data_IF_767592418222
#
_entry.id   IF_767592418222
#
_cell.length_a   1.000
_cell.length_b   1.000
_cell.length_c   1.000
_cell.angle_alpha   90.00
_cell.angle_beta   90.00
_cell.angle_gamma   90.00
#
_symmetry.space_group_name_H-M   'P 1'
#
loop_
_entity.id
_entity.type
_entity.pdbx_description
1 polymer ?
#
# COMPACT_ATOMS: atom_id res chain seq x y z
N UNK A 1 -30.59 10.14 -7.03
CA UNK A 1 -29.63 9.08 -7.57
C UNK A 1 -28.68 8.62 -6.33
N UNK A 2 -28.49 7.22 -6.24
CA UNK A 2 -27.57 6.59 -5.01
C UNK A 2 -25.91 7.30 -5.84
N UNK A 3 -25.43 8.19 -5.46
CA UNK A 3 -24.28 8.12 -5.42
C UNK A 3 -23.55 6.91 -4.53
N UNK A 4 -22.95 6.48 -5.51
CA UNK A 4 -22.04 5.08 -5.04
C UNK A 4 -20.93 5.82 -3.90
N UNK A 5 -21.13 5.78 -2.80
CA UNK A 5 -20.10 6.13 -1.49
C UNK A 5 -18.61 5.47 -2.42
N UNK A 6 -17.66 6.38 -2.51
CA UNK A 6 -16.32 5.92 -3.18
C UNK A 6 -15.94 6.32 -1.76
N UNK A 7 -14.96 4.63 -1.17
CA UNK A 7 -14.07 4.81 0.19
C UNK A 7 -12.99 6.01 -0.13
N UNK A 8 -12.55 6.44 1.28
CA UNK A 8 -11.43 7.16 1.36
C UNK A 8 -10.19 7.04 0.84
N UNK A 9 -10.07 5.56 0.54
CA UNK A 9 -8.60 5.08 0.38
C UNK A 9 -8.60 5.01 -1.20
N UNK A 10 -9.98 4.85 -1.86
CA UNK A 10 -9.78 4.78 -3.53
C UNK A 10 -9.92 6.20 -4.02
N UNK A 11 -10.67 7.61 -3.14
CA UNK A 11 -10.76 8.73 -3.32
C UNK A 11 -9.70 9.13 -3.28
N UNK A 12 -8.64 9.20 -2.14
CA UNK A 12 -7.67 10.00 -1.46
C UNK A 12 -6.10 9.12 -2.14
N UNK A 13 -6.38 7.95 -3.51
CA UNK A 13 -5.32 7.26 -4.09
C UNK A 13 -4.20 8.45 -4.69
N UNK A 14 -3.13 8.29 -4.32
CA UNK A 14 -2.15 9.23 -4.57
C UNK A 14 -2.07 8.83 -6.17
N UNK A 15 -2.16 10.33 -7.09
CA UNK A 15 -2.04 10.45 -8.48
C UNK A 15 -0.61 10.69 -8.92
N UNK A 16 0.21 11.08 -8.19
CA UNK A 16 1.54 11.39 -8.87
C UNK A 16 2.81 11.34 -7.97
N UNK A 17 4.18 10.70 -7.77
CA UNK A 17 5.02 10.50 -6.86
C UNK A 17 5.41 11.39 -5.74
N UNK A 18 4.50 13.14 -6.43
CA UNK A 18 4.72 13.54 -4.58
C UNK A 18 4.00 13.14 -3.82
N UNK A 19 2.85 12.78 -4.22
CA UNK A 19 1.40 12.75 -3.14
C UNK A 19 1.88 11.38 -2.33
N UNK A 20 2.86 10.24 -2.76
CA UNK A 20 3.31 9.22 -1.88
C UNK A 20 4.38 9.37 -0.58
N UNK A 21 2.77 8.90 0.35
CA UNK A 21 3.95 9.53 1.64
C UNK A 21 4.83 8.20 2.15
N UNK A 22 5.78 8.74 2.81
CA UNK A 22 7.15 8.26 3.25
C UNK A 22 8.02 7.11 2.29
N UNK A 23 7.73 7.59 1.22
CA UNK A 23 8.40 6.72 0.04
C UNK A 23 9.48 7.89 -0.62
N UNK A 24 10.16 9.09 -0.12
CA UNK A 24 10.85 9.96 -0.44
C UNK A 24 11.97 9.55 -2.01
N UNK A 25 12.46 8.13 -1.38
CA UNK A 25 13.70 7.50 -1.88
C UNK A 25 13.08 7.23 -3.57
N UNK A 26 12.04 6.69 -3.46
CA UNK A 26 11.32 5.73 -4.51
C UNK A 26 10.83 6.59 -5.43
N UNK A 27 10.23 7.58 -4.63
CA UNK A 27 9.86 8.61 -5.83
C UNK A 27 10.98 9.58 -6.52
N UNK A 28 12.07 9.78 -5.66
CA UNK A 28 13.23 10.08 -6.56
C UNK A 28 13.52 9.53 -7.78
N UNK A 29 14.07 7.76 -7.19
CA UNK A 29 14.54 6.91 -8.34
C UNK A 29 13.32 7.05 -9.64
N UNK A 30 12.13 6.98 -9.27
CA UNK A 30 11.16 6.67 -10.36
C UNK A 30 10.94 8.69 -11.16
N UNK A 31 11.14 8.98 -10.58
CA UNK A 31 11.02 10.86 -11.18
C UNK A 31 12.33 10.83 -12.06
N UNK A 32 13.48 10.40 -11.55
CA UNK A 32 14.63 10.20 -12.56
C UNK A 32 14.58 9.49 -13.56
N UNK A 33 14.09 8.01 -13.29
CA UNK A 33 13.62 7.19 -14.63
C UNK A 33 12.73 8.18 -15.72
N UNK A 34 11.49 8.40 -15.18
CA UNK A 34 10.64 8.94 -16.17
C UNK A 34 11.26 10.21 -17.11
N UNK A 35 11.79 11.09 -15.86
CA UNK A 35 12.69 12.53 -16.68
C UNK A 35 13.62 11.99 -18.10
N UNK A 36 14.26 10.79 -17.61
CA UNK A 36 15.42 10.44 -18.46
C UNK A 36 14.90 9.35 -19.68
N UNK A 37 13.91 8.77 -19.78
CA UNK A 37 13.10 7.68 -20.63
C UNK A 37 13.55 7.02 -20.16
N UNK A 38 14.38 6.44 -19.01
CA UNK A 38 15.01 4.79 -19.08
C UNK A 38 14.26 3.97 -17.58
N UNK A 39 12.92 4.03 -18.09
CA UNK A 39 12.28 3.46 -17.38
C UNK A 39 12.82 1.63 -17.40
N UNK A 40 13.10 0.81 -16.21
CA UNK A 40 13.18 -0.24 -16.41
C UNK A 40 12.44 -1.83 -16.51
N UNK A 41 12.85 -2.54 -17.70
CA UNK A 41 11.77 -3.34 -17.71
C UNK A 41 10.82 -4.12 -17.34
N UNK A 42 11.86 -3.99 -16.04
CA UNK A 42 11.02 -5.14 -14.76
C UNK A 42 11.43 -4.40 -13.56
N UNK A 43 10.05 -4.14 -12.45
CA UNK A 43 10.29 -4.00 -11.18
C UNK A 43 9.62 -4.69 -10.15
N UNK A 44 10.37 -4.78 -9.36
CA UNK A 44 9.79 -5.55 -7.92
C UNK A 44 9.84 -4.17 -7.12
N UNK A 45 8.21 -3.89 -6.61
CA UNK A 45 8.05 -3.12 -5.25
C UNK A 45 7.76 -4.04 -4.13
N UNK A 46 8.92 -3.96 -3.08
CA UNK A 46 8.34 -4.59 -2.14
C UNK A 46 8.19 -3.75 -0.63
N UNK A 47 7.30 -4.38 0.25
CA UNK A 47 6.71 -4.17 1.51
C UNK A 47 5.56 -4.16 1.95
N UNK A 48 5.23 -3.63 3.50
CA UNK A 48 3.81 -3.76 3.40
C UNK A 48 2.94 -3.72 3.29
N UNK A 49 1.53 -4.42 3.63
CA UNK A 49 0.59 -3.79 3.09
C UNK A 49 0.16 -2.68 2.97
N UNK A 50 -0.87 -1.94 1.90
CA UNK A 50 -1.03 -0.46 2.20
C UNK A 50 -0.24 0.24 2.51
N UNK A 51 1.35 0.21 1.88
CA UNK A 51 2.20 0.92 1.49
C UNK A 51 2.34 1.97 0.27
N UNK A 52 1.57 1.55 -0.68
CA UNK A 52 1.75 2.34 -1.89
C UNK A 52 1.80 1.46 -3.30
N UNK A 53 2.57 0.22 -2.64
CA UNK A 53 3.02 -0.44 -3.96
C UNK A 53 2.40 0.14 -5.12
N UNK A 54 0.81 -0.52 -5.18
CA UNK A 54 -0.37 -0.94 -6.68
C UNK A 54 0.01 0.68 -7.29
N UNK A 55 -0.33 2.02 -6.32
CA UNK A 55 0.14 2.79 -6.39
C UNK A 55 0.61 4.24 -7.62
N UNK A 56 1.75 3.28 -6.74
CA UNK A 56 3.16 3.43 -7.33
C UNK A 56 3.24 3.09 -9.20
N UNK A 57 2.83 1.60 -9.05
CA UNK A 57 2.77 1.30 -10.32
C UNK A 57 2.02 1.81 -11.70
N UNK A 58 0.90 2.55 -11.10
CA UNK A 58 0.09 2.57 -12.04
C UNK A 58 0.12 4.33 -11.98
N UNK A 59 1.32 5.43 -11.21
CA UNK A 59 1.37 6.43 -11.69
C UNK A 59 2.78 6.05 -12.44
N UNK A 60 3.62 4.88 -12.29
CA UNK A 60 4.62 5.27 -13.25
C UNK A 60 4.17 4.61 -14.74
N UNK A 61 3.07 4.13 -15.03
CA UNK A 61 2.36 3.71 -15.95
C UNK A 61 1.80 4.83 -16.47
N UNK A 62 1.81 5.60 -16.03
CA UNK A 62 0.27 7.04 -16.27
C UNK A 62 1.73 8.09 -16.92
N UNK A 63 2.53 8.41 -16.01
CA UNK A 63 3.80 9.25 -16.39
C UNK A 63 4.52 8.62 -17.67
N UNK A 64 5.17 7.28 -17.60
CA UNK A 64 5.51 6.82 -18.95
C UNK A 64 5.14 6.99 -19.89
N UNK A 65 3.44 7.08 -19.95
CA UNK A 65 2.53 6.78 -21.19
C UNK A 65 2.13 8.88 -21.31
N UNK A 66 2.59 9.43 -20.62
CA UNK A 66 2.04 11.33 -21.07
C UNK A 66 2.51 12.15 -21.75
N UNK A 67 1.97 12.11 -22.65
CA UNK A 67 2.08 13.30 -24.12
C UNK A 67 2.84 14.46 -23.43
N UNK A 68 2.22 15.15 -22.24
CA UNK A 68 2.66 16.24 -21.47
C UNK A 68 2.95 16.11 -20.26
N UNK A 69 3.78 15.45 -20.35
CA UNK A 69 4.74 15.50 -19.16
C UNK A 69 5.17 16.88 -18.35
N UNK A 70 4.01 16.96 -16.96
CA UNK A 70 5.25 18.46 -16.11
C UNK A 70 6.39 17.89 -14.83
N UNK A 71 7.11 18.24 -15.83
CA UNK A 71 8.46 17.60 -15.18
C UNK A 71 8.54 15.96 -14.80
N UNK A 72 8.28 15.04 -13.99
CA UNK A 72 7.74 14.05 -14.14
C UNK A 72 6.33 13.39 -13.44
N UNK A 73 5.58 14.28 -13.55
CA UNK A 73 4.20 14.54 -13.49
C UNK A 73 3.31 14.53 -14.77
N UNK A 74 2.83 13.16 -14.52
CA UNK A 74 1.94 13.39 -15.84
C UNK A 74 0.36 14.42 -15.81
N UNK A 75 0.12 14.56 -16.81
CA UNK A 75 -0.92 15.75 -16.89
C UNK A 75 -2.12 15.61 -16.78
N UNK A 76 -2.71 14.20 -16.45
CA UNK A 76 -3.86 13.91 -16.05
C UNK A 76 -5.05 13.90 -17.30
N UNK A 77 -4.80 14.43 -18.19
CA UNK A 77 -5.47 15.21 -19.89
C UNK A 77 -5.24 14.33 -21.07
N UNK A 78 -3.86 14.22 -21.01
CA UNK A 78 -3.80 13.86 -22.64
C UNK A 78 -4.36 12.04 -22.58
N UNK A 79 -3.83 11.28 -24.01
CA UNK A 79 -4.94 10.29 -24.54
C UNK A 79 -3.97 9.42 -23.76
N UNK A 80 -2.18 9.16 -23.48
CA UNK A 80 -1.69 8.37 -23.04
C UNK A 80 -2.09 8.52 -21.27
N UNK A 81 -2.59 9.62 -20.66
CA UNK A 81 -3.21 9.29 -19.29
C UNK A 81 -4.42 8.59 -18.82
N UNK A 82 -5.20 8.96 -20.12
CA UNK A 82 -6.37 8.30 -20.47
C UNK A 82 -6.47 7.25 -20.41
N UNK A 83 -6.10 6.27 -21.56
CA UNK A 83 -6.10 5.37 -21.68
C UNK A 83 -4.42 3.97 -20.77
N UNK A 84 -3.18 5.19 -20.21
CA UNK A 84 -2.65 4.05 -19.49
C UNK A 84 -2.95 2.88 -19.33
N UNK A 85 -3.99 3.03 -17.98
CA UNK A 85 -4.28 1.79 -17.14
C UNK A 85 -5.33 1.25 -17.75
N UNK A 86 -6.08 1.59 -18.82
CA UNK A 86 -7.01 1.02 -19.56
C UNK A 86 -6.07 -0.30 -21.14
N UNK A 87 -4.95 0.39 -21.33
CA UNK A 87 -3.84 -0.66 -22.28
C UNK A 87 -3.42 -1.47 -21.38
N UNK A 88 -3.18 -1.44 -20.19
CA UNK A 88 -2.11 -2.28 -19.22
C UNK A 88 -2.69 -3.45 -18.51
N UNK A 89 -2.53 -4.30 -18.26
CA UNK A 89 -2.44 -5.54 -17.66
C UNK A 89 -2.64 -5.23 -16.24
N UNK A 90 -3.54 -5.96 -15.25
CA UNK A 90 -3.50 -5.64 -14.03
C UNK A 90 -3.78 -7.27 -13.65
N UNK A 91 -3.28 -7.96 -12.99
CA UNK A 91 -3.61 -9.33 -12.51
C UNK A 91 -2.90 -8.97 -11.01
N UNK A 92 -4.16 -10.10 -10.22
CA UNK A 92 -3.67 -9.78 -8.91
C UNK A 92 -3.39 -11.69 -8.42
N UNK A 93 -2.19 -11.84 -8.31
CA UNK A 93 -1.78 -13.56 -8.01
C UNK A 93 -2.64 -14.06 -7.01
N UNK A 94 -3.09 -13.56 -6.02
CA UNK A 94 -3.79 -14.11 -5.40
C UNK A 94 -5.42 -14.82 -5.89
N UNK A 95 -5.75 -14.68 -6.72
CA UNK A 95 -6.80 -14.57 -7.54
C UNK A 95 -6.47 -15.55 -8.96
N UNK A 96 -5.23 -15.11 -9.72
CA UNK A 96 -4.89 -15.67 -10.59
C UNK A 96 -3.62 -15.91 -10.74
N UNK A 97 -2.79 -17.16 -9.75
CA UNK A 97 -2.01 -17.95 -9.65
C UNK A 97 -1.44 -18.73 -10.34
N UNK A 98 -2.43 -19.51 -11.34
CA UNK A 98 -1.91 -20.41 -12.16
C UNK A 98 -1.50 -20.07 -13.27
N UNK A 99 -1.03 -21.43 -13.83
CA UNK A 99 0.59 -21.60 -14.93
C UNK A 99 -0.88 -21.18 -15.53
N UNK A 100 -1.92 -21.12 -16.46
CA UNK A 100 -2.52 -20.79 -17.98
C UNK A 100 -3.09 -19.52 -17.79
N UNK A 101 -3.26 -18.84 -16.42
CA UNK A 101 -3.55 -17.36 -16.46
C UNK A 101 -1.83 -16.65 -16.93
N UNK A 102 -0.95 -17.30 -16.57
CA UNK A 102 0.21 -16.19 -16.97
C UNK A 102 0.64 -17.00 -18.66
N UNK A 103 0.04 -18.10 -19.04
CA UNK A 103 0.30 -18.32 -20.40
C UNK A 103 -1.00 -17.58 -21.49
N UNK A 104 -1.87 -17.12 -20.70
CA UNK A 104 -2.89 -16.03 -21.72
C UNK A 104 -1.85 -14.71 -21.49
N UNK A 105 -1.81 -14.30 -20.52
CA UNK A 105 -1.10 -13.31 -20.21
C UNK A 105 0.35 -12.80 -21.26
N UNK A 106 1.04 -13.90 -21.26
CA UNK A 106 1.42 -13.64 -22.07
C UNK A 106 1.56 -13.94 -23.26
N UNK A 107 0.97 -14.33 -23.64
CA UNK A 107 0.00 -14.35 -25.38
C UNK A 107 -0.38 -12.88 -25.61
N UNK A 108 -1.02 -12.20 -24.68
CA UNK A 108 -1.57 -10.97 -24.74
C UNK A 108 -0.45 -9.93 -25.07
N UNK A 109 0.94 -10.10 -24.14
CA UNK A 109 1.74 -9.05 -24.15
C UNK A 109 2.57 -9.28 -25.37
N UNK A 110 2.02 -9.71 -26.02
CA UNK A 110 2.93 -9.77 -27.74
C UNK A 110 2.28 -8.87 -28.48
N UNK A 111 1.27 -8.41 -28.32
CA UNK A 111 0.29 -7.29 -28.88
C UNK A 111 1.02 -6.17 -28.40
N UNK A 112 1.01 -5.10 -29.27
CA UNK A 112 0.99 -4.05 -28.97
C UNK A 112 0.04 -3.46 -28.18
N UNK A 113 0.05 -2.15 -27.50
CA UNK A 113 -1.36 -1.58 -26.53
C UNK A 113 -1.78 -0.80 -27.94
N UNK A 114 -3.09 -0.75 -27.53
CA UNK A 114 -3.92 0.09 -28.91
C UNK A 114 -3.94 1.54 -28.52
N UNK A 115 -3.27 2.42 -27.22
CA UNK A 115 -3.76 3.52 -26.98
C UNK A 115 -2.56 4.51 -26.65
N UNK A 116 -1.67 3.55 -26.14
CA UNK A 116 -0.31 4.33 -25.26
C UNK A 116 1.12 3.39 -26.33
N UNK A 117 2.10 4.11 -25.72
CA UNK A 117 3.16 3.54 -26.65
C UNK A 117 3.89 2.32 -25.51
N UNK A 118 3.98 2.25 -24.27
CA UNK A 118 4.16 1.26 -23.39
C UNK A 118 2.71 0.46 -22.89
N UNK A 119 3.13 -1.37 -22.78
CA UNK A 119 2.04 -1.34 -21.83
C UNK A 119 2.90 -1.99 -20.78
N UNK A 120 1.97 -1.88 -19.41
CA UNK A 120 2.23 -2.08 -18.19
C UNK A 120 1.69 -3.66 -17.81
N UNK A 121 2.74 -4.39 -17.31
CA UNK A 121 2.09 -5.44 -16.81
C UNK A 121 2.09 -5.29 -15.30
N UNK A 122 1.18 -4.84 -14.53
CA UNK A 122 1.36 -4.58 -12.82
C UNK A 122 0.78 -6.52 -12.65
N UNK A 123 1.65 -7.08 -12.16
CA UNK A 123 0.87 -8.28 -10.99
C UNK A 123 1.56 -7.79 -9.33
N UNK A 124 0.28 -7.84 -8.55
CA UNK A 124 0.16 -7.61 -7.36
C UNK A 124 -0.27 -8.67 -6.85
N UNK A 125 0.71 -8.53 -5.39
CA UNK A 125 0.70 -9.94 -4.37
C UNK A 125 1.37 -10.83 -5.14
N UNK A 126 2.76 -10.91 -5.99
CA UNK A 126 3.63 -11.64 -6.72
C UNK A 126 4.19 -12.80 -6.29
N UNK A 127 3.97 -13.11 -4.99
CA UNK A 127 4.30 -13.71 -4.42
C UNK A 127 3.49 -15.06 -4.20
N UNK A 128 2.57 -15.08 -4.54
CA UNK A 128 1.25 -15.80 -4.48
C UNK A 128 1.43 -16.49 -6.06
N UNK A 129 2.31 -16.70 -6.60
CA UNK A 129 2.28 -17.05 -8.11
C UNK A 129 2.86 -18.34 -7.39
N UNK A 130 2.83 -19.44 -8.25
CA UNK A 130 2.93 -20.77 -8.52
C UNK A 130 4.31 -20.92 -9.25
N UNK A 131 5.14 -21.98 -8.84
CA UNK A 131 6.33 -21.99 -9.18
C UNK A 131 6.43 -22.19 -11.14
N UNK A 132 5.41 -22.97 -11.35
CA UNK A 132 5.39 -22.79 -13.22
C UNK A 132 5.01 -21.72 -13.53
N UNK A 133 4.25 -20.81 -13.19
CA UNK A 133 4.10 -19.63 -12.84
C UNK A 133 5.07 -18.72 -12.91
N UNK A 134 5.93 -18.81 -12.04
CA UNK A 134 6.72 -17.81 -11.89
C UNK A 134 8.54 -17.85 -12.98
N UNK A 135 8.53 -19.54 -13.52
CA UNK A 135 9.55 -19.98 -14.42
C UNK A 135 8.68 -19.64 -15.69
N UNK A 136 7.45 -19.67 -15.89
CA UNK A 136 7.28 -19.04 -17.20
C UNK A 136 7.53 -17.94 -17.47
N UNK A 137 7.07 -16.67 -16.52
CA UNK A 137 7.92 -15.64 -16.78
C UNK A 137 9.41 -15.35 -17.01
N UNK A 138 10.38 -16.19 -16.59
CA UNK A 138 11.72 -15.93 -16.28
C UNK A 138 12.09 -15.23 -17.62
N UNK A 139 11.52 -15.98 -18.63
CA UNK A 139 12.03 -15.69 -19.98
C UNK A 139 11.23 -14.71 -20.59
N UNK A 140 9.86 -14.08 -20.51
CA UNK A 140 9.52 -12.91 -21.04
C UNK A 140 9.78 -11.39 -20.09
N UNK A 141 10.16 -11.76 -18.86
CA UNK A 141 10.68 -10.60 -18.22
C UNK A 141 12.45 -10.10 -18.79
N UNK A 142 13.59 -10.99 -18.77
CA UNK A 142 15.04 -11.37 -19.11
C UNK A 142 14.74 -10.52 -20.50
N UNK A 143 13.99 -11.16 -21.66
CA UNK A 143 13.53 -10.16 -23.07
C UNK A 143 12.48 -9.81 -23.37
N UNK A 144 11.82 -8.80 -22.65
CA UNK A 144 10.51 -8.08 -23.20
C UNK A 144 10.35 -7.65 -24.58
N UNK A 145 9.31 -7.94 -25.03
CA UNK A 145 9.05 -6.75 -25.94
C UNK A 145 9.38 -5.56 -25.59
N UNK A 146 10.28 -4.31 -26.41
CA UNK A 146 10.55 -2.94 -26.19
C UNK A 146 9.16 -2.63 -25.29
N UNK A 147 8.01 -2.38 -25.66
CA UNK A 147 6.77 -2.12 -25.41
C UNK A 147 6.11 -2.43 -24.16
N UNK A 148 6.91 -3.35 -23.31
CA UNK A 148 6.65 -4.62 -22.30
C UNK A 148 7.41 -3.46 -20.93
N UNK A 149 6.38 -3.10 -19.72
CA UNK A 149 7.40 -3.32 -18.74
C UNK A 149 6.24 -3.48 -17.76
N UNK A 150 7.05 -4.40 -17.23
CA UNK A 150 6.79 -5.65 -15.69
C UNK A 150 6.97 -4.43 -14.86
N UNK A 151 5.61 -4.94 -13.60
CA UNK A 151 5.56 -3.95 -12.09
C UNK A 151 5.29 -5.17 -11.25
N UNK A 152 6.47 -5.88 -11.08
CA UNK A 152 5.34 -7.08 -9.24
C UNK A 152 5.15 -6.31 -8.31
N UNK A 153 4.49 -6.66 -7.39
CA UNK A 153 3.88 -6.30 -6.29
C UNK A 153 4.08 -7.03 -5.08
N UNK A 154 4.77 -6.84 -4.03
CA UNK A 154 5.04 -7.95 -2.92
C UNK A 154 4.93 -7.89 -1.55
N UNK A 155 4.71 -7.93 -0.68
CA UNK A 155 4.94 -8.12 0.72
C UNK A 155 5.71 -8.95 1.22
N UNK A 156 6.61 -9.82 0.63
CA UNK A 156 7.31 -11.25 1.46
C UNK A 156 8.38 -10.86 0.85
N UNK A 157 9.51 -10.75 1.50
CA UNK A 157 10.83 -11.00 0.74
C UNK A 157 11.06 -12.51 0.78
N UNK A 158 11.90 -12.09 -0.93
CA UNK A 158 12.41 -13.44 -1.43
C UNK A 158 13.47 -14.56 -0.53
N UNK A 159 12.87 -15.77 -0.17
CA UNK A 159 13.92 -16.50 0.84
C UNK A 159 14.01 -18.01 -0.40
N UNK A 160 14.98 -18.75 -0.22
CA UNK A 160 15.40 -20.00 -0.99
C UNK A 160 14.59 -21.27 -0.09
N UNK A 161 13.58 -21.40 0.38
CA UNK A 161 13.22 -21.87 1.38
C UNK A 161 12.66 -23.05 0.84
N UNK A 162 11.35 -23.19 -0.25
CA UNK A 162 10.68 -23.87 -1.16
C UNK A 162 11.40 -23.63 -2.98
N UNK A 163 10.83 -24.28 -3.45
CA UNK A 163 11.16 -24.48 -4.73
C UNK A 163 10.32 -23.17 -5.53
N UNK A 164 9.09 -22.97 -4.96
CA UNK A 164 8.86 -20.87 -5.61
C UNK A 164 9.50 -20.24 -4.77
N UNK A 165 9.99 -20.02 -3.88
CA UNK A 165 10.78 -19.32 -2.87
C UNK A 165 12.22 -18.88 -4.20
N UNK A 166 12.73 -19.86 -4.62
CA UNK A 166 13.82 -19.99 -5.52
C UNK A 166 13.71 -19.71 -7.03
N UNK A 167 12.16 -19.85 -7.16
CA UNK A 167 11.87 -19.44 -8.26
C UNK A 167 11.71 -17.90 -8.58
N UNK A 168 10.93 -17.65 -6.82
CA UNK A 168 10.98 -15.91 -7.16
C UNK A 168 12.07 -15.33 -6.72
N UNK A 169 13.07 -15.66 -6.22
CA UNK A 169 13.96 -15.05 -5.59
C UNK A 169 15.08 -14.91 -7.06
N UNK A 170 14.74 -15.91 -8.24
CA UNK A 170 15.78 -15.75 -9.65
C UNK A 170 14.57 -14.72 -10.61
N UNK A 171 12.97 -14.63 -10.42
CA UNK A 171 12.26 -13.30 -11.18
C UNK A 171 12.75 -12.04 -10.36
N UNK A 172 13.26 -12.03 -9.30
CA UNK A 172 13.86 -11.09 -8.35
C UNK A 172 15.09 -10.11 -8.81
N UNK A 173 16.00 -11.20 -8.89
CA UNK A 173 17.23 -10.90 -9.47
C UNK A 173 16.90 -10.38 -11.15
N UNK A 174 16.10 -10.15 -11.83
CA UNK A 174 16.08 -9.83 -13.05
C UNK A 174 15.27 -8.55 -12.55
N UNK A 175 14.82 -8.19 -11.95
CA UNK A 175 14.11 -6.92 -11.33
C UNK A 175 14.73 -5.80 -10.55
N UNK A 176 14.54 -4.27 -11.09
CA UNK A 176 15.00 -3.21 -10.36
C UNK A 176 13.97 -3.15 -8.92
N UNK A 177 14.61 -3.92 -7.69
CA UNK A 177 14.13 -4.07 -6.45
C UNK A 177 13.91 -2.34 -5.73
N UNK A 178 12.35 -1.82 -5.73
CA UNK A 178 12.23 -0.77 -4.08
C UNK A 178 11.73 -1.29 -3.52
N UNK A 179 12.28 -0.52 -2.28
CA UNK A 179 11.83 -1.24 -0.57
C UNK A 179 10.89 0.07 -0.45
N UNK A 180 9.76 -0.14 -0.53
CA UNK A 180 8.64 0.35 0.29
C UNK A 180 8.71 -0.18 2.05
N UNK A 181 9.33 0.97 2.79
CA UNK A 181 9.05 1.75 4.30
C UNK A 181 8.20 1.29 4.61
N UNK A 182 7.66 1.20 6.13
CA UNK A 182 6.44 1.52 6.49
C UNK A 182 5.67 2.75 6.86
N UNK A 183 4.88 3.38 6.54
CA UNK A 183 4.75 4.75 6.76
C UNK A 183 5.08 5.08 8.25
N UNK A 184 5.43 6.74 8.70
CA UNK A 184 5.83 6.97 9.83
C UNK A 184 4.33 7.26 10.34
N UNK A 185 4.52 7.46 11.59
CA UNK A 185 3.21 7.88 12.18
C UNK A 185 2.84 9.37 12.34
N UNK A 186 3.88 10.37 11.97
CA UNK A 186 3.93 11.66 11.75
C UNK A 186 3.43 12.02 10.79
N UNK A 187 3.97 11.02 9.81
CA UNK A 187 3.88 11.59 8.29
C UNK A 187 1.75 10.69 7.90
N UNK A 188 1.58 9.57 8.02
CA UNK A 188 0.16 9.37 8.63
C UNK A 188 -0.80 10.24 8.95
N UNK A 189 -0.37 10.39 10.50
CA UNK A 189 -1.25 11.36 10.96
C UNK A 189 -1.27 12.81 9.99
N UNK A 190 -0.47 13.59 9.65
CA UNK A 190 -0.57 14.65 8.68
C UNK A 190 -1.19 14.33 7.31
N UNK A 191 -1.43 13.18 6.48
CA UNK A 191 -2.24 12.47 5.91
C UNK A 191 -3.63 12.51 6.09
N UNK A 192 -3.26 11.74 7.46
CA UNK A 192 -5.23 11.85 8.05
C UNK A 192 -5.79 13.11 8.31
N UNK A 193 -5.17 14.10 8.72
CA UNK A 193 -5.91 15.58 9.13
C UNK A 193 -5.91 16.30 7.92
N UNK A 194 -5.34 15.97 6.62
CA UNK A 194 -5.61 16.38 5.60
C UNK A 194 -6.84 16.13 5.20
N UNK A 195 -7.05 14.75 4.86
CA UNK A 195 -8.35 14.34 4.71
C UNK A 195 -9.41 14.41 5.41
N UNK A 196 -8.93 14.73 6.39
CA UNK A 196 -10.32 15.67 7.64
C UNK A 196 -10.78 16.93 7.41
N UNK A 197 -9.89 17.90 6.80
CA UNK A 197 -10.11 18.86 6.30
C UNK A 197 -10.91 18.80 4.75
N UNK A 198 -10.24 18.12 4.01
CA UNK A 198 -10.92 18.01 2.86
C UNK A 198 -12.45 17.58 2.61
N UNK A 199 -12.48 16.16 3.77
CA UNK A 199 -14.14 16.13 3.93
C UNK A 199 -14.90 16.98 5.22
N UNK A 200 -14.07 18.14 5.38
CA UNK A 200 -14.83 19.15 6.24
C UNK A 200 -15.31 19.23 7.64
N UNK A 201 -14.60 17.48 7.97
CA UNK A 201 -14.49 17.11 9.09
C UNK A 201 -13.57 17.70 10.43
N UNK A 202 -14.24 17.82 11.79
CA UNK A 202 -13.13 18.24 12.64
C UNK A 202 -12.48 17.45 13.61
N UNK A 203 -12.16 16.02 13.32
CA UNK A 203 -11.66 15.01 13.83
C UNK A 203 -11.00 15.23 15.21
N UNK A 204 -11.14 15.02 16.35
CA UNK A 204 -10.25 15.78 17.33
C UNK A 204 -8.81 14.76 16.81
N UNK A 205 -7.49 15.40 17.50
CA UNK A 205 -6.10 14.87 17.31
C UNK A 205 -5.71 13.22 18.06
N UNK A 206 -6.80 13.25 18.81
CA UNK A 206 -6.40 11.71 19.80
C UNK A 206 -7.14 11.03 18.97
N UNK A 207 -8.42 11.51 18.56
CA UNK A 207 -9.05 10.06 17.95
C UNK A 207 -7.84 9.58 16.44
N UNK A 208 -7.27 10.30 15.91
CA UNK A 208 -6.26 10.52 14.41
C UNK A 208 -5.12 9.87 15.47
N UNK A 209 -4.36 9.97 16.88
CA UNK A 209 -3.49 9.40 17.23
C UNK A 209 -4.28 7.53 17.41
N UNK A 210 -5.28 7.34 17.61
CA UNK A 210 -5.72 6.14 17.80
C UNK A 210 -5.41 5.38 16.37
N UNK A 211 -5.93 5.72 15.21
CA UNK A 211 -6.61 5.66 14.21
C UNK A 211 -5.11 4.98 13.91
N UNK A 212 -4.15 5.93 13.59
CA UNK A 212 -2.50 5.57 13.88
C UNK A 212 -1.61 4.23 14.30
N UNK A 213 -2.08 4.50 15.70
CA UNK A 213 -1.77 3.37 15.98
C UNK A 213 -1.64 1.57 16.21
N UNK A 214 -3.61 1.99 15.20
CA UNK A 214 -4.46 1.12 15.04
C UNK A 214 -3.72 -0.01 13.83
N UNK A 215 -3.12 0.89 13.26
CA UNK A 215 -2.95 0.93 11.55
C UNK A 215 -1.39 0.13 11.10
N UNK A 216 -0.42 -0.50 11.74
CA UNK A 216 0.54 -0.89 12.12
C UNK A 216 1.22 -0.15 10.88
N UNK A 217 1.54 1.22 10.55
CA UNK A 217 1.83 1.71 9.18
C UNK A 217 1.65 1.37 7.98
N UNK A 218 0.00 1.04 7.40
CA UNK A 218 -0.82 0.79 6.21
C UNK A 218 -1.60 2.28 6.67
N UNK A 219 -1.05 2.85 5.31
CA UNK A 219 -2.32 4.15 5.20
C UNK A 219 -3.47 3.80 4.67
N UNK A 220 -3.79 2.36 3.97
CA UNK A 220 -5.00 2.35 3.65
C UNK A 220 -5.58 1.90 4.59
N UNK A 221 -5.41 0.91 5.48
CA UNK A 221 -6.17 0.76 6.81
C UNK A 221 -6.43 1.72 7.96
N UNK A 222 -5.53 3.00 7.61
CA UNK A 222 -5.79 3.98 8.36
C UNK A 222 -6.94 4.97 7.61
N UNK A 223 -6.76 5.10 6.41
CA UNK A 223 -7.87 5.46 5.71
C UNK A 223 -9.43 4.91 5.79
N UNK A 224 -9.31 3.24 5.78
CA UNK A 224 -10.31 2.62 6.22
C UNK A 224 -10.80 2.66 7.79
N UNK A 225 -10.19 2.68 8.41
CA UNK A 225 -10.78 2.98 9.95
C UNK A 225 -11.67 4.33 9.77
N UNK A 226 -10.44 5.90 9.54
CA UNK A 226 -11.03 7.21 9.21
C UNK A 226 -12.49 7.13 8.62
N UNK A 227 -12.38 6.81 7.68
CA UNK A 227 -13.79 6.11 6.86
C UNK A 227 -15.21 5.70 7.81
N UNK A 228 -15.21 5.25 8.86
CA UNK A 228 -15.82 4.30 9.49
C UNK A 228 -16.22 5.39 10.75
N UNK A 229 -14.97 6.18 11.11
CA UNK A 229 -14.83 7.12 12.12
C UNK A 229 -15.49 7.95 11.93
N UNK A 230 -15.62 8.82 10.31
CA UNK A 230 -15.98 10.04 9.40
C UNK A 230 -17.66 9.62 9.92
N UNK A 231 -18.33 8.05 9.31
CA UNK A 231 -19.44 8.27 9.35
C UNK A 231 -19.65 8.01 11.06
N UNK A 232 -19.39 7.50 12.21
CA UNK A 232 -19.91 8.07 13.31
C UNK A 232 -19.76 9.29 14.32
N UNK A 233 -18.86 10.11 13.42
CA UNK A 233 -18.01 11.21 14.19
C UNK A 233 -19.35 12.36 14.59
N UNK A 234 -20.50 12.01 13.90
CA UNK A 234 -21.61 13.28 13.86
C UNK A 234 -22.51 12.81 14.95
N UNK A 235 -22.78 11.39 15.27
CA UNK A 235 -23.83 10.54 15.95
C UNK A 235 -22.90 10.22 17.44
N UNK A 236 -21.74 10.13 17.46
CA UNK A 236 -21.34 9.37 18.50
C UNK A 236 -20.07 10.23 18.83
N UNK A 237 -20.11 10.52 20.88
CA UNK A 237 -18.76 11.44 21.44
C UNK A 237 -17.56 10.90 21.13
N UNK A 238 -16.89 11.38 21.32
CA UNK A 238 -15.31 10.75 20.77
C UNK A 238 -14.62 9.58 21.88
N UNK A 239 -14.66 9.51 23.56
CA UNK A 239 -15.12 8.57 23.80
C UNK A 239 -15.26 7.23 23.67
N UNK A 240 -16.94 6.99 23.24
CA UNK A 240 -17.32 6.26 22.35
C UNK A 240 -16.41 5.45 20.98
N UNK A 241 -16.65 6.72 20.08
CA UNK A 241 -15.19 6.40 18.82
C UNK A 241 -14.03 5.81 19.35
N UNK A 242 -13.24 6.30 20.36
CA UNK A 242 -12.21 5.17 20.81
C UNK A 242 -12.43 4.34 21.58
N UNK A 243 -13.50 3.76 22.32
CA UNK A 243 -13.92 2.65 22.77
C UNK A 243 -14.03 2.01 21.49
N UNK A 244 -14.85 2.25 20.69
CA UNK A 244 -14.84 1.41 19.29
C UNK A 244 -13.73 0.82 18.19
N UNK A 245 -12.95 2.07 18.29
CA UNK A 245 -11.27 1.69 18.01
C UNK A 245 -10.71 0.71 18.46
N UNK A 246 -10.99 0.74 20.06
CA UNK A 246 -9.54 -0.51 20.52
C UNK A 246 -10.62 -1.10 21.01
N UNK A 247 -12.06 -1.18 20.73
CA UNK A 247 -12.93 -2.65 21.70
C UNK A 247 -13.51 -2.44 23.11
N UNK A 248 -13.57 -3.60 23.99
CA UNK A 248 -13.83 -3.79 25.40
C UNK A 248 -12.21 -3.92 26.44
N UNK A 249 -11.04 -3.12 25.06
CA UNK A 249 -9.66 -3.52 25.58
C UNK A 249 -9.49 -2.58 27.53
N UNK A 250 -10.63 -1.67 27.65
CA UNK A 250 -10.46 -0.86 28.53
C UNK A 250 -11.14 -1.59 30.12
N UNK A 251 -12.06 -2.50 29.64
CA UNK A 251 -11.97 -3.65 30.84
C UNK A 251 -11.15 -4.37 31.05
N UNK A 252 -10.26 -4.71 30.13
CA UNK A 252 -9.16 -5.65 30.86
C UNK A 252 -8.22 -4.88 31.44
N UNK A 253 -7.83 -3.64 30.79
CA UNK A 253 -6.19 -2.79 31.59
C UNK A 253 -7.29 -2.19 32.54
N UNK A 254 -8.27 -2.16 32.76
CA UNK A 254 -9.24 -1.48 34.18
C UNK A 254 -8.83 -2.71 34.98
N UNK A 255 -9.45 -3.98 34.72
CA UNK A 255 -9.59 -5.03 35.62
C UNK A 255 -7.22 -5.32 35.66
N UNK A 256 -7.04 -5.06 34.60
CA UNK A 256 -5.64 -5.38 34.62
C UNK A 256 -4.73 -4.44 35.83
N UNK A 257 -5.22 -3.66 35.97
CA UNK A 257 -4.80 -2.39 37.23
C UNK A 257 -5.39 -2.51 37.90
N UNK A 258 -6.79 -2.95 38.56
CA UNK A 258 -7.01 -3.09 39.58
C UNK A 258 -6.90 -4.09 40.38
N UNK A 259 -6.52 -5.66 39.58
CA UNK A 259 -5.80 -6.75 39.81
C UNK A 259 -4.20 -6.35 39.97
N UNK A 260 -3.75 -5.44 39.41
CA UNK A 260 -2.03 -5.03 39.83
C UNK A 260 -1.96 -3.99 41.49
N UNK A 261 -3.30 -3.28 41.60
CA UNK A 261 -3.72 -2.56 42.78
C UNK A 261 -3.67 -3.21 44.04
N UNK A 262 -4.63 -4.14 43.69
CA UNK A 262 -5.10 -5.29 44.50
C UNK A 262 -3.74 -6.56 44.85
N UNK A 263 -3.14 -7.02 44.06
CA UNK A 263 -1.82 -7.67 44.31
C UNK A 263 -0.91 -6.83 44.64
N UNK A 264 -0.54 -5.51 44.67
CA UNK A 264 0.46 -4.77 45.30
C UNK A 264 -0.08 -4.95 46.42
N UNK A 265 -1.87 -4.24 47.04
CA UNK A 265 -1.97 -3.65 48.50
C UNK A 265 -1.85 -5.42 49.25
N UNK A 266 -2.32 -6.65 48.50
CA UNK A 266 -1.87 -7.76 49.30
C UNK A 266 -0.56 -8.11 49.50
N UNK A 267 0.58 -7.56 48.53
CA UNK A 267 1.85 -7.67 49.04
C UNK A 267 2.41 -6.94 50.16
N UNK A 268 2.34 -5.75 49.98
CA UNK A 268 2.62 -5.04 50.93
C UNK A 268 2.20 -5.21 52.63
N UNK A 269 0.77 -5.75 52.49
CA UNK A 269 -0.03 -6.23 53.96
C UNK A 269 0.98 -7.31 54.11
N UNK A 270 1.49 -8.03 53.49
CA UNK A 270 1.80 -9.54 53.89
C UNK A 270 3.57 -8.86 54.46
N UNK A 271 4.53 -8.02 53.81
CA UNK A 271 5.61 -7.73 54.19
C UNK A 271 5.79 -7.02 55.01
N UNK A 272 4.61 -6.36 55.45
CA UNK A 272 4.83 -5.11 56.77
C UNK A 272 5.75 -3.53 56.35
N UNK A 273 5.84 -3.72 54.92
CA UNK A 273 6.25 -2.46 54.80
C UNK A 273 5.19 -0.77 54.79
N UNK A 274 6.46 0.28 55.32
CA UNK A 274 5.62 1.38 55.77
C UNK A 274 5.13 1.96 53.90
N UNK A 275 3.51 2.58 54.20
CA UNK A 275 3.40 3.51 53.39
C UNK A 275 4.30 4.55 53.07
N UNK A 276 5.21 4.62 52.11
CA UNK A 276 5.91 6.08 51.73
C UNK A 276 6.04 6.29 50.00
N UNK A 277 5.34 6.96 50.01
CA UNK A 277 5.03 7.49 48.69
C UNK A 277 3.93 7.17 47.09
N UNK A 278 3.07 7.64 47.39
CA UNK A 278 2.36 7.86 45.74
C UNK A 278 1.75 9.63 46.16
#
# INVERSE_FOLDING_TARGET
MMVTQVNLYNRYRPQNLNEIVGQESISRILSNAILKNRIANAYLLRGSRGSGKTSVARILCKAANCEQLKGFTACGACNGCKFALHDAIELDAASNRGIDDIKELLDIMRFRPQHVDKKFIIIDEAHQLTSASLNALLKAVEEPPKHVHFVFCTTENPSSATDTDKAFVTLSSRCQILQFKKVSPKAMLDKLARICIAEDSTVSRDILMSIVGKSDGSLRDAENILDTVLTLYDSEPPERIIQFLYGDIELITCELFENLDSISKALFSSFGLPKIWF
#
